data_IF_071874999279
#
_entry.id   IF_071874999279
#
_cell.length_a   1.000
_cell.length_b   1.000
_cell.length_c   1.000
_cell.angle_alpha   90.00
_cell.angle_beta   90.00
_cell.angle_gamma   90.00
#
_symmetry.space_group_name_H-M   'P 1'
#
loop_
_entity.id
_entity.type
_entity.pdbx_description
1 polymer ?
#
# COMPACT_ATOMS: atom_id res chain seq x y z
N UNK A 1 26.03 -9.17 -18.52
CA UNK A 1 25.63 -10.47 -17.96
C UNK A 1 25.32 -9.35 -16.17
N UNK A 2 24.55 -8.24 -16.18
CA UNK A 2 23.61 -7.57 -15.01
C UNK A 2 22.33 -7.51 -15.45
N UNK A 3 21.50 -7.63 -16.29
CA UNK A 3 20.19 -8.25 -16.52
C UNK A 3 19.50 -9.21 -15.92
N UNK A 4 20.40 -10.48 -15.83
CA UNK A 4 20.17 -11.42 -15.11
C UNK A 4 19.96 -11.39 -13.88
N UNK A 5 20.84 -10.82 -12.96
CA UNK A 5 20.56 -10.36 -11.90
C UNK A 5 19.39 -9.59 -11.06
N UNK A 6 19.11 -8.67 -11.87
CA UNK A 6 18.33 -7.46 -11.81
C UNK A 6 17.00 -8.22 -11.84
N UNK A 7 16.61 -8.96 -13.37
CA UNK A 7 15.27 -9.56 -13.86
C UNK A 7 15.00 -10.54 -12.44
N UNK A 8 16.14 -11.53 -12.11
CA UNK A 8 15.68 -12.24 -10.89
C UNK A 8 15.43 -11.88 -9.90
N UNK A 9 16.09 -10.66 -8.79
CA UNK A 9 15.61 -9.91 -7.95
C UNK A 9 14.19 -9.04 -8.13
N UNK A 10 13.35 -8.58 -9.55
CA UNK A 10 12.62 -7.85 -9.26
C UNK A 10 11.23 -8.70 -9.65
N UNK A 11 11.72 -10.35 -10.42
CA UNK A 11 10.47 -11.28 -10.57
C UNK A 11 10.21 -11.62 -9.12
N UNK A 12 11.36 -12.30 -8.73
CA UNK A 12 11.24 -13.10 -7.06
C UNK A 12 10.36 -12.05 -6.42
N UNK A 13 10.80 -10.74 -5.93
CA UNK A 13 10.80 -10.27 -5.09
C UNK A 13 8.85 -9.49 -5.27
N UNK A 14 8.49 -9.15 -6.77
CA UNK A 14 7.39 -9.02 -6.64
C UNK A 14 6.11 -10.71 -6.75
N UNK A 15 6.71 -11.50 -6.98
CA UNK A 15 6.32 -13.17 -6.88
C UNK A 15 6.15 -13.45 -5.18
N UNK A 16 7.16 -13.12 -4.59
CA UNK A 16 6.91 -12.90 -3.05
C UNK A 16 5.72 -11.84 -2.18
N UNK A 17 5.97 -10.89 -3.29
CA UNK A 17 4.63 -9.59 -2.51
C UNK A 17 4.12 -10.42 -2.36
N UNK A 18 3.20 -10.96 -3.74
CA UNK A 18 2.10 -11.55 -4.21
C UNK A 18 1.33 -12.56 -3.83
N UNK A 19 2.46 -13.63 -3.48
CA UNK A 19 1.82 -14.46 -2.26
C UNK A 19 1.27 -14.16 -1.33
N UNK A 20 2.27 -13.53 -0.21
CA UNK A 20 1.39 -12.74 1.22
C UNK A 20 0.57 -11.99 1.00
N UNK A 21 0.42 -11.36 -0.06
CA UNK A 21 -0.59 -10.41 -0.36
C UNK A 21 -2.21 -11.22 -0.67
N UNK A 22 -1.93 -12.30 -1.19
CA UNK A 22 -2.83 -13.46 -1.83
C UNK A 22 -3.16 -14.20 -0.17
N UNK A 23 -1.96 -14.61 0.10
CA UNK A 23 -2.25 -15.59 1.53
C UNK A 23 -2.99 -14.47 2.96
N UNK A 24 -2.83 -13.31 3.05
CA UNK A 24 -3.52 -12.57 3.80
C UNK A 24 -5.17 -12.05 3.69
N UNK A 25 -5.03 -11.84 2.45
CA UNK A 25 -6.61 -11.63 2.02
C UNK A 25 -7.75 -13.11 2.33
N UNK A 26 -6.92 -14.54 2.16
CA UNK A 26 -7.41 -15.29 2.26
C UNK A 26 -7.59 -15.75 3.97
N UNK A 27 -6.49 -15.56 4.73
CA UNK A 27 -6.82 -15.61 6.40
C UNK A 27 -7.53 -14.84 6.74
N UNK A 28 -7.40 -13.21 6.46
CA UNK A 28 -8.85 -12.11 6.51
C UNK A 28 -10.25 -12.66 7.19
N UNK A 29 -10.75 -13.74 6.51
CA UNK A 29 -12.12 -14.65 6.64
C UNK A 29 -12.27 -15.31 7.74
N UNK A 30 -10.89 -16.11 7.85
CA UNK A 30 -10.51 -16.74 8.58
C UNK A 30 -10.68 -16.55 10.47
N UNK A 31 -9.73 -15.58 10.30
CA UNK A 31 -9.41 -14.91 11.98
C UNK A 31 -10.74 -13.83 12.74
N UNK A 32 -11.41 -13.16 11.08
CA UNK A 32 -12.30 -11.99 11.59
C UNK A 32 -13.74 -12.87 11.86
N UNK A 33 -14.30 -13.07 12.90
CA UNK A 33 -15.86 -13.56 12.70
C UNK A 33 -16.62 -12.19 12.47
N UNK A 34 -16.36 -10.95 13.02
CA UNK A 34 -16.88 -9.65 12.39
C UNK A 34 -17.08 -9.45 11.47
N UNK A 35 -18.43 -9.34 10.75
CA UNK A 35 -18.52 -9.35 9.07
C UNK A 35 -18.38 -7.83 9.07
N UNK A 36 -18.20 -6.45 10.21
CA UNK A 36 -18.32 -5.17 9.92
C UNK A 36 -16.55 -4.91 9.78
N UNK A 37 -15.89 -5.82 10.58
CA UNK A 37 -13.94 -5.49 10.70
C UNK A 37 -13.89 -5.91 9.77
N UNK A 38 -14.45 -7.25 9.05
CA UNK A 38 -13.41 -8.31 7.76
C UNK A 38 -13.53 -6.73 6.84
N UNK A 39 -14.62 -6.37 6.53
CA UNK A 39 -15.09 -5.79 5.28
C UNK A 39 -13.77 -4.39 5.47
N UNK A 40 -13.71 -3.61 6.66
CA UNK A 40 -12.66 -2.93 6.84
C UNK A 40 -11.55 -3.03 6.90
N UNK A 41 -10.87 -4.27 6.85
CA UNK A 41 -9.66 -4.72 7.11
C UNK A 41 -9.30 -5.36 5.42
N UNK A 42 -10.38 -5.87 4.92
CA UNK A 42 -10.18 -6.31 3.84
C UNK A 42 -9.66 -5.10 2.43
N UNK A 43 -10.80 -3.51 3.00
CA UNK A 43 -10.52 -2.64 2.16
C UNK A 43 -9.16 -2.18 2.67
N UNK A 44 -8.50 -2.03 3.83
CA UNK A 44 -7.45 -1.66 3.88
C UNK A 44 -6.26 -1.96 3.19
N UNK A 45 -6.36 -3.88 3.19
CA UNK A 45 -5.37 -4.40 2.74
C UNK A 45 -5.29 -4.56 1.37
N UNK A 46 -6.92 -4.39 0.55
CA UNK A 46 -7.09 -3.87 -1.06
C UNK A 46 -6.27 -2.48 -1.22
N UNK A 47 -5.93 -1.95 -0.38
CA UNK A 47 -5.82 -0.09 -0.84
C UNK A 47 -4.03 -0.31 -0.50
N UNK A 48 -3.59 -1.10 0.73
CA UNK A 48 -2.18 -1.35 0.67
C UNK A 48 -1.65 -1.67 -0.69
N UNK A 49 -2.27 -2.86 -0.74
CA UNK A 49 -1.63 -4.02 -2.01
C UNK A 49 -1.60 -2.46 -3.23
N UNK A 50 -2.89 -2.21 -3.58
CA UNK A 50 -3.19 -0.83 -4.34
C UNK A 50 -1.68 -0.11 -4.58
N UNK A 51 -1.69 0.89 -3.41
CA UNK A 51 -0.26 1.36 -3.09
C UNK A 51 1.00 1.07 -3.57
N UNK A 52 1.03 -0.31 -2.65
CA UNK A 52 2.31 -1.20 -3.28
C UNK A 52 2.64 -1.05 -4.65
N UNK A 53 1.60 -1.65 -5.79
CA UNK A 53 1.35 -2.17 -6.88
C UNK A 53 2.08 -0.93 -7.77
N UNK A 54 0.87 0.12 -7.65
CA UNK A 54 1.45 1.41 -8.00
C UNK A 54 2.77 2.03 -7.85
N UNK A 55 3.88 1.70 -6.67
CA UNK A 55 4.68 1.36 -6.26
C UNK A 55 6.00 1.02 -6.89
N UNK A 56 5.55 -0.30 -7.12
CA UNK A 56 5.76 -1.74 -8.13
C UNK A 56 5.98 -0.77 -9.21
N UNK A 57 5.27 -0.54 -9.72
CA UNK A 57 5.06 -0.18 -11.48
C UNK A 57 6.18 1.24 -11.40
N UNK A 58 5.58 2.48 -10.94
CA UNK A 58 6.48 3.42 -10.73
C UNK A 58 8.11 2.85 -10.83
N UNK A 59 8.65 2.25 -9.73
CA UNK A 59 9.86 1.64 -10.09
C UNK A 59 10.38 0.93 -10.95
N UNK A 60 9.58 0.27 -11.81
CA UNK A 60 9.60 -0.40 -13.06
C UNK A 60 9.90 0.72 -14.17
N UNK A 61 8.98 1.70 -14.40
CA UNK A 61 9.09 2.67 -15.30
C UNK A 61 10.25 3.62 -15.22
N UNK A 62 10.39 3.96 -13.32
CA UNK A 62 11.79 4.43 -13.55
C UNK A 62 13.38 3.78 -13.94
N UNK A 63 13.18 2.63 -13.67
CA UNK A 63 13.88 2.33 -14.43
C UNK A 63 14.30 2.08 -16.23
N UNK A 64 13.14 1.60 -16.70
CA UNK A 64 12.93 1.84 -18.18
C UNK A 64 13.23 3.04 -19.09
N UNK A 65 13.01 4.39 -17.72
CA UNK A 65 12.53 6.02 -18.43
C UNK A 65 13.69 6.61 -17.93
N UNK A 66 15.04 6.15 -17.45
CA UNK A 66 16.05 7.10 -16.72
C UNK A 66 16.21 7.92 -17.17
N UNK A 67 16.49 7.64 -18.38
CA UNK A 67 17.45 8.43 -19.65
C UNK A 67 16.30 9.73 -19.66
N UNK A 68 15.25 9.30 -19.99
CA UNK A 68 14.30 10.54 -20.17
C UNK A 68 13.76 10.90 -19.47
N UNK A 69 13.46 10.77 -17.91
CA UNK A 69 13.49 11.28 -16.59
C UNK A 69 14.42 12.13 -16.67
N UNK A 70 15.90 12.03 -16.78
CA UNK A 70 16.97 12.93 -16.36
C UNK A 70 16.61 14.20 -17.29
N UNK A 71 16.60 13.86 -18.64
CA UNK A 71 16.21 14.71 -19.60
C UNK A 71 15.54 15.49 -19.51
N UNK A 72 13.98 15.24 -19.08
CA UNK A 72 13.08 15.94 -18.70
C UNK A 72 13.31 16.75 -17.43
N UNK A 73 13.88 16.15 -16.49
CA UNK A 73 14.24 17.17 -15.27
C UNK A 73 14.91 18.35 -15.69
N UNK A 74 15.82 18.12 -16.48
CA UNK A 74 16.84 19.14 -17.04
C UNK A 74 16.37 20.37 -17.84
N UNK A 75 14.98 19.98 -18.68
CA UNK A 75 14.15 20.55 -19.43
C UNK A 75 12.91 21.21 -18.49
N UNK A 76 12.75 20.48 -17.40
CA UNK A 76 11.12 21.63 -16.72
C UNK A 76 11.47 22.12 -15.82
N UNK A 77 13.04 21.84 -15.31
CA UNK A 77 12.79 23.02 -13.97
C UNK A 77 12.14 22.68 -12.81
N UNK A 78 12.44 23.24 -11.48
CA UNK A 78 11.56 23.18 -10.34
C UNK A 78 10.08 23.96 -10.34
N UNK A 79 8.84 23.62 -9.97
CA UNK A 79 9.15 21.94 -9.44
C UNK A 79 8.29 21.14 -9.95
N UNK A 80 8.18 21.09 -11.34
CA UNK A 80 8.03 19.83 -12.40
C UNK A 80 9.00 18.80 -11.96
N UNK A 81 10.17 19.39 -11.99
CA UNK A 81 11.17 18.24 -11.57
C UNK A 81 11.08 17.48 -10.77
N UNK A 82 10.69 17.92 -9.53
CA UNK A 82 10.52 17.21 -8.28
C UNK A 82 9.52 16.34 -8.01
N UNK A 83 8.57 16.59 -9.02
CA UNK A 83 7.16 15.63 -9.32
C UNK A 83 7.59 14.48 -10.15
N UNK A 84 8.82 14.66 -11.37
CA UNK A 84 9.08 14.00 -12.01
C UNK A 84 10.59 12.88 -11.12
N UNK A 85 10.59 13.04 -10.17
CA UNK A 85 11.93 12.21 -9.46
C UNK A 85 10.53 11.03 -9.13
N UNK A 86 10.01 9.79 -9.81
CA UNK A 86 9.30 8.94 -9.95
C UNK A 86 10.44 7.91 -8.97
N UNK A 87 11.94 7.84 -8.75
CA UNK A 87 12.89 7.01 -7.76
C UNK A 87 11.81 7.43 -6.12
N UNK A 88 11.51 8.64 -5.97
CA UNK A 88 11.48 9.56 -4.59
C UNK A 88 9.83 8.83 -4.20
N UNK A 89 8.91 8.85 -5.42
CA UNK A 89 7.68 8.20 -5.40
C UNK A 89 7.22 6.90 -5.23
N UNK A 90 8.13 6.06 -5.85
CA UNK A 90 8.08 4.75 -5.73
C UNK A 90 7.97 3.94 -4.00
N UNK A 91 9.30 4.93 -3.63
CA UNK A 91 9.93 4.27 -2.22
C UNK A 91 8.98 4.44 -0.66
N UNK A 92 8.00 6.08 -1.50
CA UNK A 92 6.96 6.50 -0.36
C UNK A 92 5.46 5.53 -0.77
N UNK A 93 5.38 5.13 -2.11
CA UNK A 93 4.44 4.04 -2.05
C UNK A 93 4.25 2.73 -2.03
N UNK A 94 5.44 2.22 -2.22
CA UNK A 94 5.81 1.15 -1.35
C UNK A 94 6.06 0.75 0.27
N UNK A 95 6.77 2.15 0.87
CA UNK A 95 6.51 2.06 2.10
C UNK A 95 5.47 2.00 2.64
N UNK A 96 4.40 2.57 2.08
CA UNK A 96 2.27 3.44 2.75
C UNK A 96 1.76 1.64 2.55
N UNK A 97 2.53 1.09 1.66
CA UNK A 97 2.01 -0.25 1.09
C UNK A 97 2.44 -1.47 2.40
N UNK A 98 4.03 -1.12 2.16
CA UNK A 98 4.72 -2.16 3.11
C UNK A 98 4.16 -2.01 4.39
N UNK A 99 4.20 -1.43 4.59
CA UNK A 99 3.34 -0.49 6.06
C UNK A 99 2.21 -1.40 6.47
N UNK A 100 1.23 -0.81 5.89
CA UNK A 100 -0.38 -1.27 5.50
C UNK A 100 -0.75 -2.74 5.40
N UNK A 101 0.28 -3.62 4.73
CA UNK A 101 0.80 -5.21 4.96
C UNK A 101 0.94 -5.74 6.28
N UNK A 102 1.90 -4.86 7.26
CA UNK A 102 2.46 -5.10 8.39
C UNK A 102 1.34 -5.32 9.51
N UNK A 103 0.89 -4.19 9.08
CA UNK A 103 -0.17 -3.74 10.27
C UNK A 103 -2.01 -3.87 9.87
N UNK A 104 -2.52 -4.84 8.96
CA UNK A 104 -2.99 -5.80 8.80
C UNK A 104 -2.49 -6.96 9.63
N UNK A 105 -1.20 -7.44 9.21
CA UNK A 105 -0.98 -9.09 9.69
C UNK A 105 -1.09 -9.25 11.28
N UNK A 106 -0.82 -7.96 11.84
CA UNK A 106 -0.45 -7.75 13.15
C UNK A 106 -2.28 -7.57 13.81
N UNK A 107 -2.86 -7.10 13.59
CA UNK A 107 -4.65 -7.05 13.30
C UNK A 107 -5.12 -8.78 13.33
N UNK A 108 -4.43 -9.29 13.08
CA UNK A 108 -5.00 -10.53 12.26
C UNK A 108 -4.30 -11.44 13.29
N UNK A 109 -3.10 -10.85 13.76
CA UNK A 109 -2.22 -12.04 14.89
C UNK A 109 -2.71 -11.60 16.25
N UNK A 110 -2.91 -10.33 16.24
CA UNK A 110 -3.05 -9.92 17.93
C UNK A 110 -4.30 -10.19 18.52
N UNK A 111 -4.54 -10.88 19.75
CA UNK A 111 -5.88 -11.55 19.93
C UNK A 111 -7.21 -10.36 20.45
N UNK A 112 -6.93 -9.06 19.54
CA UNK A 112 -7.51 -7.98 20.04
C UNK A 112 -8.73 -7.49 19.09
N UNK A 113 -8.85 -8.58 18.51
CA UNK A 113 -9.85 -8.57 16.81
C UNK A 113 -11.43 -8.16 17.28
N UNK A 114 -11.79 -7.97 18.69
CA UNK A 114 -12.66 -7.33 19.35
C UNK A 114 -12.84 -6.23 19.55
N UNK A 115 -12.09 -5.33 19.21
CA UNK A 115 -12.05 -3.85 19.04
C UNK A 115 -11.79 -3.22 17.72
N UNK A 116 -12.50 -1.86 17.94
CA UNK A 116 -12.23 -0.94 16.73
C UNK A 116 -10.77 -0.92 16.65
N UNK A 117 -9.74 -1.06 15.82
CA UNK A 117 -8.33 -1.22 15.48
C UNK A 117 -8.29 0.48 15.24
N UNK A 118 -9.03 1.20 14.12
CA UNK A 118 -9.35 2.21 13.34
C UNK A 118 -8.58 3.27 14.54
N UNK A 119 -8.14 2.87 16.08
CA UNK A 119 -7.98 4.60 16.89
C UNK A 119 -5.86 4.46 16.98
N UNK A 120 -5.29 2.85 16.81
CA UNK A 120 -4.64 2.74 17.16
C UNK A 120 -3.52 2.98 15.63
N UNK A 121 -3.52 2.71 14.26
CA UNK A 121 -3.07 3.23 13.22
C UNK A 121 -2.71 4.63 13.19
N UNK A 122 -0.98 4.42 12.54
CA UNK A 122 -0.46 5.79 12.01
C UNK A 122 -0.95 5.90 10.68
N UNK A 123 -0.54 7.17 10.28
CA UNK A 123 -1.23 7.77 8.65
C UNK A 123 -0.55 6.66 7.91
N UNK A 124 -1.25 6.32 6.77
CA UNK A 124 -2.73 6.82 6.05
C UNK A 124 -3.79 5.72 6.13
N UNK A 125 -3.91 4.76 6.50
CA UNK A 125 -5.07 3.94 7.54
C UNK A 125 -5.73 4.56 8.10
N UNK A 126 -5.88 5.44 8.93
CA UNK A 126 -7.09 6.04 9.51
C UNK A 126 -7.99 6.76 8.23
N UNK A 127 -7.32 7.70 7.19
CA UNK A 127 -7.23 8.31 6.01
C UNK A 127 -8.44 7.56 5.08
N UNK A 128 -7.93 6.33 4.83
CA UNK A 128 -8.60 5.21 4.10
C UNK A 128 -9.82 4.84 5.04
N UNK A 129 -9.90 4.44 6.15
CA UNK A 129 -11.14 4.22 7.05
C UNK A 129 -11.83 5.25 7.04
N UNK A 130 -10.92 6.55 7.05
CA UNK A 130 -12.60 7.63 6.94
C UNK A 130 -13.48 7.77 5.75
N UNK A 131 -12.65 8.01 4.70
CA UNK A 131 -13.22 7.93 3.25
C UNK A 131 -14.33 6.66 3.46
N UNK A 132 -14.32 5.59 4.12
CA UNK A 132 -15.48 4.74 4.02
C UNK A 132 -16.14 4.84 5.35
N UNK A 133 -15.93 5.06 6.29
CA UNK A 133 -16.98 5.67 7.14
C UNK A 133 -17.55 7.13 7.34
N UNK A 134 -17.36 7.34 6.05
CA UNK A 134 -18.38 8.73 5.71
C UNK A 134 -19.67 8.93 5.53
N UNK A 135 -20.55 7.93 6.12
CA UNK A 135 -22.02 8.19 5.88
C UNK A 135 -22.81 7.32 7.15
N UNK A 136 -22.03 7.37 8.33
CA UNK A 136 -23.19 6.62 9.12
C UNK A 136 -23.04 7.51 10.73
N UNK A 137 -22.10 8.53 11.12
CA UNK A 137 -22.14 9.70 12.03
C UNK A 137 -22.94 11.01 11.84
N UNK A 138 -23.63 11.10 11.02
CA UNK A 138 -24.33 11.98 11.28
C UNK A 138 -25.99 11.52 11.71
N UNK A 139 -26.61 12.21 12.34
CA UNK A 139 -27.79 12.00 13.20
C UNK A 139 -28.29 10.29 14.45
N UNK A 140 -27.29 10.60 15.27
CA UNK A 140 -28.10 10.91 16.31
C UNK A 140 -27.77 11.74 17.97
N UNK A 141 -27.98 12.68 17.63
CA UNK A 141 -27.64 13.41 19.42
C UNK A 141 -28.69 14.12 19.58
N UNK A 142 -29.35 14.21 20.62
CA UNK A 142 -30.60 14.24 21.09
C UNK A 142 -31.84 14.33 20.29
#
# INVERSE_FOLDING_TARGET
MVMDEFLLHASTFGLGVWIIASRILRIIPQQVPDPVIRQKVRNISIRGCLFFAVGYIAWLIDELACRYLIDARRTLGLPLAFLLELHGWWHVLTAIGGYSAVAVVDLITSEEVHEDPTHLFAWPIPLAAGLTAGSKDVVKKN
#
